data_IF_112749304811
#
_entry.id   IF_112749304811
#
_cell.length_a   1.000
_cell.length_b   1.000
_cell.length_c   1.000
_cell.angle_alpha   90.00
_cell.angle_beta   90.00
_cell.angle_gamma   90.00
#
_symmetry.space_group_name_H-M   'P 1'
#
loop_
_entity.id
_entity.type
_entity.pdbx_description
1 polymer ?
#
# COMPACT_ATOMS: atom_id res chain seq x y z
N UNK A 1 3.91 12.19 -9.51
CA UNK A 1 2.67 11.74 -10.19
C UNK A 1 1.31 12.50 -9.61
N UNK A 2 1.44 12.73 -8.15
CA UNK A 2 0.01 13.50 -7.37
C UNK A 2 0.93 15.30 -7.00
N UNK A 3 1.94 15.41 -7.53
CA UNK A 3 2.69 16.86 -6.88
C UNK A 3 1.93 18.08 -6.51
N UNK A 4 0.75 18.58 -7.17
CA UNK A 4 0.06 19.64 -6.81
C UNK A 4 -0.81 19.26 -5.73
N UNK A 5 -0.88 17.90 -5.83
CA UNK A 5 -2.05 17.37 -4.33
C UNK A 5 -1.41 17.39 -2.98
N UNK A 6 -0.48 16.66 -3.24
CA UNK A 6 0.39 16.64 -1.85
C UNK A 6 0.66 17.92 -0.93
N UNK A 7 0.54 18.91 -1.55
CA UNK A 7 0.55 20.20 -0.75
C UNK A 7 -0.71 20.46 0.11
N UNK A 8 -1.83 19.52 -0.08
CA UNK A 8 -3.31 19.70 0.64
C UNK A 8 -2.78 18.85 2.17
N UNK A 9 -2.43 19.57 3.39
CA UNK A 9 -2.07 18.37 4.21
C UNK A 9 -3.55 17.83 5.10
N UNK A 10 -4.13 18.75 4.88
CA UNK A 10 -5.79 18.66 5.49
C UNK A 10 -6.06 17.47 5.40
N UNK A 11 -5.84 16.70 4.51
CA UNK A 11 -6.44 15.50 3.52
C UNK A 11 -6.85 14.24 4.51
N UNK A 12 -8.38 13.43 4.64
CA UNK A 12 -8.52 12.77 5.48
C UNK A 12 -9.15 11.47 4.65
N UNK A 13 -9.89 11.94 3.38
CA UNK A 13 -10.32 11.01 2.64
C UNK A 13 -10.06 11.28 1.11
N UNK A 14 -8.91 10.29 0.54
CA UNK A 14 -8.40 10.74 -1.38
C UNK A 14 -8.87 9.44 -1.68
N UNK A 15 -9.32 9.45 -2.91
CA UNK A 15 -9.84 8.30 -3.49
C UNK A 15 -9.04 9.32 -5.31
N UNK A 16 -8.52 8.39 -5.88
CA UNK A 16 -7.60 9.12 -7.04
C UNK A 16 -7.88 7.73 -8.27
N UNK A 17 -8.98 8.11 -8.71
CA UNK A 17 -9.37 6.85 -9.34
C UNK A 17 -8.82 7.71 -11.08
N UNK A 18 -7.85 6.71 -11.92
CA UNK A 18 -7.28 7.16 -13.27
C UNK A 18 -7.61 6.04 -14.30
N UNK A 19 -8.73 4.87 -13.75
CA UNK A 19 -8.94 4.09 -14.37
C UNK A 19 -8.25 3.35 -15.71
N UNK A 20 -8.03 2.96 -16.71
CA UNK A 20 -7.39 2.58 -17.80
C UNK A 20 -5.92 3.16 -18.32
N UNK A 21 -5.80 4.69 -17.16
CA UNK A 21 -4.43 4.96 -17.78
C UNK A 21 -3.41 4.18 -16.83
N UNK A 22 -2.36 4.75 -17.50
CA UNK A 22 -1.27 4.08 -17.07
C UNK A 22 -0.21 4.34 -16.42
N UNK A 23 0.36 4.45 -15.31
CA UNK A 23 1.40 4.91 -14.30
C UNK A 23 2.39 4.62 -14.12
N UNK A 24 3.77 5.38 -14.27
CA UNK A 24 5.02 4.66 -13.05
C UNK A 24 4.42 5.15 -11.80
N UNK A 25 4.86 4.45 -10.81
CA UNK A 25 4.80 4.68 -9.70
C UNK A 25 6.10 4.23 -8.60
N UNK A 26 6.44 4.53 -7.79
CA UNK A 26 7.91 4.28 -7.00
C UNK A 26 7.50 4.21 -5.10
N UNK A 27 8.38 3.20 -5.01
CA UNK A 27 8.24 2.95 -2.98
C UNK A 27 8.29 4.43 -2.26
N UNK A 28 9.18 5.81 -3.55
CA UNK A 28 9.46 7.07 -2.96
C UNK A 28 8.02 8.04 -3.19
N UNK A 29 7.28 7.91 -4.81
CA UNK A 29 5.95 8.02 -4.40
C UNK A 29 4.79 7.70 -3.22
N UNK A 30 4.86 6.60 -2.45
CA UNK A 30 3.74 5.83 -1.86
C UNK A 30 4.62 6.73 -0.33
N UNK A 31 6.05 6.99 -0.25
CA UNK A 31 6.09 7.78 0.90
C UNK A 31 6.11 9.02 1.15
N UNK A 32 6.47 9.84 -0.36
CA UNK A 32 5.73 11.11 -0.43
C UNK A 32 4.25 11.47 -0.18
N UNK A 33 3.59 10.62 -0.56
CA UNK A 33 1.72 10.63 -0.28
C UNK A 33 1.85 10.45 1.67
N UNK A 34 2.34 9.07 1.70
CA UNK A 34 2.23 9.48 3.07
C UNK A 34 2.54 10.23 4.23
N UNK A 35 3.93 10.66 3.97
CA UNK A 35 4.77 12.00 4.65
C UNK A 35 3.66 12.95 4.42
N UNK A 36 2.71 13.22 3.39
CA UNK A 36 2.04 14.31 2.97
C UNK A 36 0.81 14.84 3.55
N UNK A 37 0.57 13.95 4.25
CA UNK A 37 -1.14 13.56 4.18
C UNK A 37 -1.37 12.87 5.47
N UNK A 38 -0.56 13.60 7.02
CA UNK A 38 -0.73 12.63 7.93
C UNK A 38 -2.15 12.65 8.44
N UNK A 39 -2.97 12.80 8.56
CA UNK A 39 -4.12 12.62 8.49
C UNK A 39 -5.45 12.14 7.87
N UNK A 40 -4.83 11.56 7.03
CA UNK A 40 -5.15 10.40 6.17
C UNK A 40 -6.11 9.05 7.35
N UNK A 41 -7.43 9.25 6.65
CA UNK A 41 -8.35 7.72 7.56
C UNK A 41 -8.58 7.05 6.76
N UNK A 42 -8.80 7.76 4.83
CA UNK A 42 -9.20 6.93 3.94
C UNK A 42 -8.13 6.80 2.69
N UNK A 43 -7.45 6.25 2.10
CA UNK A 43 -6.93 6.09 0.70
C UNK A 43 -7.00 5.40 0.04
N UNK A 44 -7.62 5.76 -1.25
CA UNK A 44 -7.45 4.50 -2.75
C UNK A 44 -7.11 5.09 -4.08
N UNK A 45 -6.20 4.46 -4.73
CA UNK A 45 -5.18 4.62 -5.43
C UNK A 45 -5.56 4.03 -6.38
N UNK A 46 -6.45 4.05 -7.77
CA UNK A 46 -6.95 3.15 -8.54
C UNK A 46 -6.04 3.51 -9.93
N UNK A 47 -5.22 2.48 -10.72
CA UNK A 47 -5.16 2.85 -12.44
C UNK A 47 -4.22 1.81 -13.00
N UNK A 48 -4.27 1.43 -14.09
CA UNK A 48 -3.41 0.08 -14.90
C UNK A 48 -1.83 0.17 -14.21
N UNK A 49 -1.44 -0.44 -14.01
CA UNK A 49 0.43 -1.00 -13.69
C UNK A 49 0.79 -1.79 -14.70
N UNK A 50 1.70 -1.27 -15.55
CA UNK A 50 2.99 -1.74 -16.20
C UNK A 50 3.68 -2.69 -15.18
N UNK A 51 4.51 -3.87 -15.81
CA UNK A 51 4.82 -4.82 -15.12
C UNK A 51 6.51 -3.97 -15.18
N UNK A 52 7.27 -3.86 -13.87
CA UNK A 52 8.22 -3.27 -13.35
C UNK A 52 8.52 -1.91 -13.23
N UNK A 53 7.13 -1.32 -12.98
CA UNK A 53 6.96 -0.18 -12.92
C UNK A 53 5.97 0.45 -11.61
N UNK A 54 6.49 -0.59 -10.49
CA UNK A 54 5.11 -1.06 -9.46
C UNK A 54 6.19 -0.32 -8.19
N UNK A 55 5.28 0.45 -7.14
CA UNK A 55 6.13 0.45 -5.89
C UNK A 55 6.03 -0.96 -5.00
N UNK A 56 7.38 -0.90 -4.37
CA UNK A 56 7.83 -2.54 -3.96
C UNK A 56 6.89 -2.56 -2.56
N UNK A 57 6.13 -3.86 -2.21
CA UNK A 57 5.09 -4.09 -1.14
C UNK A 57 5.54 -3.60 -0.21
N UNK A 58 6.89 -3.50 0.71
CA UNK A 58 7.44 -3.11 1.93
C UNK A 58 6.94 -1.47 2.12
N UNK A 59 6.88 -0.72 1.27
CA UNK A 59 6.57 0.51 1.12
C UNK A 59 5.43 1.06 1.96
N UNK A 60 4.62 0.03 1.76
CA UNK A 60 3.34 0.69 3.00
C UNK A 60 3.28 0.66 3.87
N UNK A 61 4.53 0.24 4.73
CA UNK A 61 4.81 0.52 5.74
C UNK A 61 5.45 2.23 6.06
N UNK A 62 5.41 3.06 5.44
CA UNK A 62 5.43 4.56 4.94
C UNK A 62 4.47 4.61 5.81
N UNK A 63 3.01 4.59 5.29
CA UNK A 63 1.32 4.84 5.75
C UNK A 63 1.29 4.31 7.07
N UNK A 64 2.25 3.23 7.88
CA UNK A 64 1.95 2.92 9.17
C UNK A 64 2.68 3.76 9.90
N UNK A 65 3.90 4.62 9.74
CA UNK A 65 4.55 5.37 10.39
C UNK A 65 3.89 6.94 10.00
N UNK A 66 3.65 7.01 9.28
CA UNK A 66 3.07 8.49 8.49
C UNK A 66 1.67 9.20 9.05
N UNK A 67 0.69 8.53 8.78
CA UNK A 67 -0.54 8.15 9.18
C UNK A 67 -1.02 7.54 9.94
N UNK A 68 -1.08 8.04 11.36
CA UNK A 68 -1.69 6.79 12.42
C UNK A 68 -2.86 7.03 12.74
N UNK A 69 -3.94 7.62 11.94
CA UNK A 69 -5.42 7.67 12.28
C UNK A 69 -5.70 6.57 10.77
N UNK A 70 -5.36 6.10 9.74
CA UNK A 70 -5.86 5.54 8.54
C UNK A 70 -6.32 4.31 8.75
N UNK A 71 -7.59 3.79 8.42
CA UNK A 71 -8.30 2.47 8.41
C UNK A 71 -8.34 1.81 7.42
N UNK A 72 -8.44 2.62 6.37
CA UNK A 72 -8.74 1.88 4.62
C UNK A 72 -8.03 2.33 3.97
N UNK A 73 -7.02 1.44 3.27
CA UNK A 73 -5.84 1.76 2.41
C UNK A 73 -6.01 0.78 1.30
N UNK A 74 -6.08 1.01 0.28
CA UNK A 74 -6.33 0.40 -1.43
C UNK A 74 -5.58 1.03 -2.59
N UNK A 75 -4.27 -0.14 -2.98
CA UNK A 75 -3.33 0.54 -3.99
C UNK A 75 -3.53 -0.27 -4.90
N UNK A 76 -2.79 0.31 -6.28
CA UNK A 76 -2.50 -0.51 -7.52
C UNK A 76 -1.79 -1.61 -7.36
N UNK A 77 -1.51 -2.24 -8.26
CA UNK A 77 -0.62 -3.50 -8.31
C UNK A 77 0.76 -3.23 -7.64
N UNK A 78 1.35 -4.16 -7.04
CA UNK A 78 2.75 -4.10 -6.27
C UNK A 78 3.60 -5.24 -6.62
N UNK A 79 4.49 -4.54 -6.71
CA UNK A 79 5.85 -5.93 -6.88
C UNK A 79 6.46 -6.32 -5.10
N UNK A 80 7.29 -7.47 -5.29
CA UNK A 80 7.80 -8.05 -3.94
C UNK A 80 8.88 -8.49 -4.58
N UNK A 81 10.17 -7.68 -3.97
CA UNK A 81 11.40 -8.11 -4.84
C UNK A 81 12.22 -9.19 -3.62
N UNK A 82 13.06 -10.19 -4.10
CA UNK A 82 13.69 -10.94 -3.05
C UNK A 82 14.43 -9.85 -2.01
N UNK A 83 13.92 -10.23 -0.64
CA UNK A 83 14.76 -9.94 0.47
C UNK A 83 14.06 -8.33 1.26
N UNK A 84 13.11 -7.96 0.42
CA UNK A 84 12.50 -6.77 0.56
C UNK A 84 12.23 -6.07 1.99
N UNK A 85 11.68 -7.38 2.55
CA UNK A 85 10.89 -7.52 3.88
C UNK A 85 11.93 -7.66 4.80
N UNK A 86 13.28 -7.77 4.33
CA UNK A 86 13.86 -7.96 5.36
C UNK A 86 14.57 -7.19 6.09
N UNK A 87 14.70 -6.76 7.24
CA UNK A 87 15.20 -5.65 7.63
C UNK A 87 14.16 -4.01 8.15
N UNK A 88 13.04 -4.27 7.72
CA UNK A 88 11.71 -3.19 7.87
C UNK A 88 12.13 -2.59 9.53
N UNK A 89 12.18 -1.75 9.54
CA UNK A 89 11.68 -0.85 10.77
C UNK A 89 10.43 -1.02 11.05
N UNK A 90 10.37 -1.20 12.27
CA UNK A 90 8.37 -0.94 12.28
C UNK A 90 8.10 -0.03 13.79
N UNK A 91 6.85 1.13 13.35
CA UNK A 91 7.22 2.23 13.93
C UNK A 91 6.69 1.29 15.51
N UNK A 92 7.09 2.22 16.61
CA UNK A 92 6.98 1.85 18.29
C UNK A 92 5.16 2.40 17.95
N UNK A 93 4.75 1.64 18.82
CA UNK A 93 3.83 1.45 19.39
C UNK A 93 2.37 0.60 18.17
N UNK A 94 3.09 0.09 16.94
CA UNK A 94 2.79 -1.20 15.72
C UNK A 94 0.93 -1.61 16.63
N UNK A 95 1.20 -1.82 17.88
CA UNK A 95 0.20 -3.17 17.92
C UNK A 95 -1.31 -2.18 18.08
N UNK A 96 -1.07 -1.16 18.19
CA UNK A 96 -2.41 -0.01 18.09
C UNK A 96 -3.25 0.47 16.54
N UNK A 97 -2.03 -0.01 15.57
CA UNK A 97 -2.62 0.90 14.18
C UNK A 97 -3.95 0.43 13.95
N UNK A 98 -5.01 1.77 13.54
CA UNK A 98 -5.99 1.27 13.38
C UNK A 98 -6.73 1.17 11.52
N UNK A 99 -5.66 1.02 10.98
CA UNK A 99 -6.06 0.06 9.60
C UNK A 99 -6.90 -1.48 10.14
N UNK A 100 -8.15 -1.14 9.10
CA UNK A 100 -9.07 -2.31 8.83
C UNK A 100 -9.36 -2.88 7.80
N UNK A 101 -9.26 -1.99 6.91
CA UNK A 101 -9.49 -2.15 5.60
C UNK A 101 -7.97 -2.40 4.87
N UNK A 102 -7.61 -2.99 4.33
CA UNK A 102 -6.29 -3.30 3.42
C UNK A 102 -6.49 -4.02 2.13
N UNK A 103 -6.10 -3.53 1.05
CA UNK A 103 -6.41 -4.09 -0.39
C UNK A 103 -5.23 -3.68 -1.34
N UNK A 104 -4.76 -4.50 -2.12
CA UNK A 104 -3.66 -4.42 -3.32
C UNK A 104 -4.32 -4.94 -4.22
N UNK A 105 -4.22 -4.41 -5.78
CA UNK A 105 -4.94 -5.24 -6.77
C UNK A 105 -4.54 -6.44 -6.74
N UNK A 106 -3.06 -6.62 -6.93
CA UNK A 106 -2.20 -7.42 -7.22
C UNK A 106 -0.89 -7.28 -6.71
N UNK A 107 0.13 -8.33 -6.05
CA UNK A 107 1.22 -8.18 -5.72
C UNK A 107 1.83 -9.31 -6.62
N UNK A 108 2.75 -8.78 -7.34
CA UNK A 108 4.01 -9.55 -8.30
C UNK A 108 5.09 -10.40 -7.64
N UNK A 109 5.09 -11.54 -7.61
CA UNK A 109 6.24 -12.11 -7.05
C UNK A 109 7.48 -12.29 -8.01
N UNK A 110 8.84 -12.61 -7.27
CA UNK A 110 10.13 -12.67 -8.36
C UNK A 110 9.84 -14.23 -8.51
N UNK A 111 10.03 -14.03 -9.97
CA UNK A 111 10.43 -15.55 -10.55
C UNK A 111 9.27 -16.60 -10.80
N UNK A 112 7.90 -15.93 -10.48
CA UNK A 112 6.94 -16.80 -10.28
C UNK A 112 6.65 -17.50 -8.81
N UNK A 113 7.69 -17.42 -8.00
CA UNK A 113 7.35 -17.91 -6.47
C UNK A 113 6.15 -17.67 -5.97
N UNK A 114 5.82 -18.15 -5.13
CA UNK A 114 4.55 -17.74 -4.35
C UNK A 114 4.95 -17.48 -2.89
N UNK A 115 4.85 -16.26 -2.71
CA UNK A 115 5.69 -15.42 -1.63
C UNK A 115 4.38 -14.57 -0.78
N UNK A 116 2.99 -15.65 -0.88
CA UNK A 116 1.87 -15.16 -0.18
C UNK A 116 2.17 -14.71 1.40
N UNK A 117 2.32 -16.16 1.69
CA UNK A 117 2.15 -16.09 3.54
C UNK A 117 3.48 -14.81 4.01
N UNK A 118 4.43 -14.69 3.34
CA UNK A 118 5.24 -13.66 3.68
C UNK A 118 4.95 -12.42 3.45
N UNK A 119 4.20 -12.10 2.33
CA UNK A 119 3.27 -10.77 2.10
C UNK A 119 2.38 -10.47 3.53
N UNK A 120 1.37 -12.01 3.88
CA UNK A 120 0.27 -12.09 5.01
C UNK A 120 0.56 -11.64 6.09
N UNK A 121 2.05 -12.22 6.25
CA UNK A 121 2.80 -12.13 7.87
C UNK A 121 3.23 -10.68 8.09
N UNK A 122 4.22 -10.01 6.93
CA UNK A 122 4.67 -8.60 7.15
C UNK A 122 3.24 -7.36 7.41
N UNK A 123 2.23 -7.98 6.21
CA UNK A 123 0.88 -7.32 6.65
C UNK A 123 0.22 -7.27 8.04
N UNK A 124 0.49 -8.40 8.41
CA UNK A 124 -0.09 -8.04 9.82
C UNK A 124 0.61 -7.75 11.06
N UNK A 125 1.99 -8.07 10.73
CA UNK A 125 3.10 -7.39 11.29
C UNK A 125 2.97 -5.93 11.43
N UNK A 126 2.69 -5.19 10.25
CA UNK A 126 2.55 -3.58 9.70
C UNK A 126 1.16 -3.22 10.61
N UNK A 127 0.10 -3.95 10.09
CA UNK A 127 -1.58 -3.75 10.63
C UNK A 127 -1.73 -4.93 11.34
N UNK A 128 -2.01 -4.82 12.77
CA UNK A 128 -2.21 -5.78 13.53
C UNK A 128 -3.54 -6.50 12.89
N UNK A 129 -4.58 -5.23 13.04
CA UNK A 129 -5.84 -5.38 13.11
C UNK A 129 -6.53 -5.38 11.66
N UNK A 130 -6.05 -5.58 10.73
CA UNK A 130 -6.46 -6.38 9.47
C UNK A 130 -7.07 -7.18 9.09
N UNK A 131 -8.21 -7.58 9.12
CA UNK A 131 -8.72 -9.07 8.52
C UNK A 131 -7.45 -9.79 7.89
N UNK A 132 -7.67 -11.26 8.22
CA UNK A 132 -7.42 -11.86 7.03
C UNK A 132 -7.50 -11.86 5.48
N UNK A 133 -6.56 -11.41 4.67
CA UNK A 133 -7.18 -10.72 3.26
C UNK A 133 -8.01 -11.22 2.37
N UNK A 134 -9.01 -11.16 2.27
CA UNK A 134 -9.97 -11.79 1.32
C UNK A 134 -9.39 -11.68 -0.06
N UNK A 135 -9.01 -12.41 -0.62
CA UNK A 135 -8.73 -12.57 -1.95
C UNK A 135 -9.58 -11.97 -2.56
N UNK A 136 -9.50 -10.77 -3.41
CA UNK A 136 -10.26 -10.82 -4.37
C UNK A 136 -10.42 -12.25 -6.08
N UNK A 137 -11.21 -13.00 -5.68
CA UNK A 137 -11.11 -14.04 -6.38
C UNK A 137 -11.78 -13.06 -7.64
N UNK A 138 -10.43 -13.12 -8.82
CA UNK A 138 -10.67 -13.18 -10.09
C UNK A 138 -11.04 -14.23 -10.50
N UNK A 139 -12.35 -13.86 -10.74
CA UNK A 139 -13.68 -15.08 -11.64
C UNK A 139 -13.72 -14.11 -13.01
N UNK A 140 -12.61 -14.38 -14.04
CA UNK A 140 -12.40 -14.08 -15.21
C UNK A 140 -13.65 -14.74 -16.17
N UNK A 141 -15.04 -13.83 -16.49
CA UNK A 141 -15.01 -14.04 -17.53
C UNK A 141 -15.07 -14.09 -18.57
#
# INVERSE_FOLDING_TARGET
>A
MVEPLLALHELRDVSLLFGQFTFPYSSSDMRSIAESWPGLESFRLEFVTQDEQRAGFESVVHFAHHCPRLRSLQLPGMELTRGSLEGIAYPEGQHHHPLREFRVAQVAFPGGLDLSREVIQFTQRVFPHVGAPVAAVHRSL
#
